data_IF_798047990176
#
_entry.id   IF_798047990176
#
_cell.length_a   1.000
_cell.length_b   1.000
_cell.length_c   1.000
_cell.angle_alpha   90.00
_cell.angle_beta   90.00
_cell.angle_gamma   90.00
#
_symmetry.space_group_name_H-M   'P 1'
#
loop_
_entity.id
_entity.type
_entity.pdbx_description
1 polymer ?
#
# COMPACT_ATOMS: atom_id res chain seq x y z
N UNK A 1 49.15 29.54 0.11
CA UNK A 1 48.96 29.16 1.77
C UNK A 1 47.94 27.29 1.38
N UNK A 2 48.59 26.94 2.55
CA UNK A 2 48.16 25.19 2.17
C UNK A 2 47.40 24.90 3.29
N UNK A 3 46.44 24.64 3.06
CA UNK A 3 45.07 23.81 4.17
C UNK A 3 45.43 22.56 4.28
N UNK A 4 45.93 22.14 5.92
CA UNK A 4 46.45 20.81 6.12
C UNK A 4 44.81 20.28 6.12
N UNK A 5 44.64 18.82 5.31
CA UNK A 5 43.96 17.54 5.87
C UNK A 5 43.90 17.27 7.59
N UNK A 6 42.68 17.04 7.89
CA UNK A 6 42.98 16.50 8.87
C UNK A 6 41.70 15.48 9.23
N UNK A 7 42.25 13.83 8.88
CA UNK A 7 41.45 12.80 9.32
C UNK A 7 41.17 12.38 10.62
N UNK A 8 40.18 12.43 10.85
CA UNK A 8 39.73 11.74 12.93
C UNK A 8 39.91 10.72 12.92
N UNK A 9 40.39 9.97 12.92
CA UNK A 9 40.14 8.25 13.62
C UNK A 9 38.82 8.38 14.61
N UNK A 10 37.95 7.58 14.56
CA UNK A 10 37.22 7.39 15.91
C UNK A 10 37.54 5.65 16.13
N UNK A 11 38.11 5.47 16.84
CA UNK A 11 38.34 4.49 17.68
C UNK A 11 37.52 3.69 18.94
N UNK A 12 36.27 3.13 18.57
CA UNK A 12 35.73 3.05 19.64
C UNK A 12 35.40 1.00 19.45
N UNK A 13 35.86 0.34 19.98
CA UNK A 13 35.98 -0.93 20.73
C UNK A 13 34.66 -1.35 20.14
N UNK A 14 35.21 -2.63 20.03
CA UNK A 14 33.83 -4.21 19.49
C UNK A 14 33.45 -4.47 21.13
N UNK A 15 32.46 -5.37 21.23
CA UNK A 15 31.81 -6.72 22.21
C UNK A 15 31.26 -7.56 21.18
N UNK A 16 31.81 -8.21 21.69
CA UNK A 16 31.80 -9.23 21.23
C UNK A 16 30.87 -10.17 22.29
N UNK A 17 29.65 -10.83 21.95
CA UNK A 17 28.37 -11.18 22.83
C UNK A 17 28.01 -12.48 22.33
N UNK A 18 28.64 -13.09 22.47
CA UNK A 18 28.07 -14.68 22.97
C UNK A 18 27.84 -15.28 24.01
N UNK A 19 25.78 -15.52 23.39
CA UNK A 19 25.04 -15.73 24.31
C UNK A 19 24.08 -16.32 23.41
N UNK A 20 23.93 -17.69 23.60
CA UNK A 20 23.51 -19.09 24.47
C UNK A 20 21.99 -18.90 24.11
N UNK A 21 21.50 -20.27 23.37
CA UNK A 21 19.77 -20.56 23.22
C UNK A 21 19.25 -20.48 24.52
N UNK A 22 17.80 -19.93 24.64
CA UNK A 22 17.14 -19.94 24.95
C UNK A 22 15.67 -20.07 24.41
N UNK A 23 15.12 -22.27 24.06
CA UNK A 23 13.98 -22.37 24.23
C UNK A 23 13.16 -22.73 25.96
N UNK A 24 12.34 -21.09 26.17
CA UNK A 24 11.49 -21.89 26.99
C UNK A 24 10.26 -20.42 27.17
N UNK A 25 9.07 -20.54 26.89
CA UNK A 25 8.00 -20.27 27.88
C UNK A 25 6.76 -19.51 26.81
N UNK A 26 6.07 -20.60 26.72
CA UNK A 26 4.47 -20.92 26.49
C UNK A 26 4.02 -19.84 27.58
N UNK A 27 3.18 -18.83 27.79
CA UNK A 27 2.39 -18.41 28.88
C UNK A 27 0.80 -18.52 28.13
N UNK A 28 0.11 -19.99 28.16
CA UNK A 28 -1.47 -19.71 28.41
C UNK A 28 -1.82 -19.28 29.26
N UNK A 29 -2.97 -18.49 29.30
CA UNK A 29 -3.64 -18.11 30.37
C UNK A 29 -4.90 -18.21 29.63
N UNK A 30 -5.99 -18.67 29.87
CA UNK A 30 -7.96 -18.55 29.90
C UNK A 30 -8.32 -19.15 28.90
N UNK A 31 -8.47 -20.95 29.43
CA UNK A 31 -10.22 -21.65 29.48
C UNK A 31 -11.03 -20.72 28.97
N UNK A 32 -11.46 -21.08 28.00
CA UNK A 32 -13.44 -21.71 27.71
C UNK A 32 -13.22 -22.50 27.16
N UNK A 33 -14.34 -23.54 27.93
CA UNK A 33 -14.79 -24.95 27.55
C UNK A 33 -15.52 -24.93 26.35
N UNK A 34 -15.91 -26.04 25.26
CA UNK A 34 -16.98 -26.53 24.81
C UNK A 34 -16.23 -28.06 24.16
N UNK A 35 -16.56 -29.25 25.39
CA UNK A 35 -16.12 -30.57 24.52
C UNK A 35 -16.94 -30.95 23.59
N UNK A 36 -16.27 -31.63 22.64
CA UNK A 36 -17.15 -32.60 21.73
C UNK A 36 -16.21 -33.67 21.10
N UNK A 37 -15.96 -34.67 22.02
CA UNK A 37 -15.51 -35.66 21.67
C UNK A 37 -16.28 -36.35 20.92
N UNK A 38 -15.66 -36.93 19.57
CA UNK A 38 -16.12 -38.02 18.78
C UNK A 38 -14.97 -38.67 18.23
N UNK A 39 -14.83 -39.81 18.73
CA UNK A 39 -13.82 -40.99 18.11
C UNK A 39 -14.89 -41.78 16.96
N UNK A 40 -14.02 -41.84 15.80
CA UNK A 40 -14.54 -42.93 14.74
C UNK A 40 -13.80 -43.25 13.73
N UNK A 41 -12.47 -43.72 14.03
CA UNK A 41 -12.54 -45.17 13.62
C UNK A 41 -12.14 -45.60 12.22
N UNK A 42 -11.23 -45.45 11.83
CA UNK A 42 -10.66 -45.77 10.17
C UNK A 42 -10.86 -46.52 9.29
N UNK A 43 -11.64 -46.80 8.47
CA UNK A 43 -11.98 -47.30 7.55
C UNK A 43 -11.25 -47.56 6.30
N UNK A 44 -9.66 -48.23 6.03
CA UNK A 44 -9.37 -48.56 4.44
C UNK A 44 -10.01 -50.01 3.41
N UNK A 45 -11.00 -49.20 2.82
CA UNK A 45 -11.86 -49.94 1.99
C UNK A 45 -11.52 -49.32 0.65
N UNK A 46 -11.20 -49.92 0.16
CA UNK A 46 -10.74 -50.58 -1.41
C UNK A 46 -12.01 -50.60 -1.91
N UNK A 47 -12.35 -50.16 -3.18
CA UNK A 47 -13.48 -50.38 -4.35
C UNK A 47 -14.66 -49.69 -3.79
N UNK A 48 -15.20 -49.37 -4.57
CA UNK A 48 -15.62 -49.48 -5.60
C UNK A 48 -16.30 -48.56 -6.83
N UNK A 49 -16.42 -48.41 -7.93
CA UNK A 49 -16.45 -47.42 -9.12
C UNK A 49 -18.74 -47.85 -9.08
N UNK A 50 -18.89 -46.46 -8.52
CA UNK A 50 -21.07 -46.61 -8.83
C UNK A 50 -20.58 -45.29 -9.48
N UNK A 51 -20.41 -44.45 -10.91
CA UNK A 51 -21.04 -44.02 -11.58
C UNK A 51 -22.29 -43.00 -11.26
N UNK A 52 -22.30 -43.05 -10.21
CA UNK A 52 -23.67 -41.58 -10.12
C UNK A 52 -23.93 -40.10 -10.90
N UNK A 53 -23.98 -39.80 -12.06
CA UNK A 53 -23.70 -38.95 -12.94
C UNK A 53 -25.31 -38.08 -12.47
N UNK A 54 -25.84 -38.13 -11.25
CA UNK A 54 -27.20 -37.59 -10.83
C UNK A 54 -27.11 -36.85 -9.40
N UNK A 55 -25.94 -36.33 -8.74
CA UNK A 55 -25.85 -35.75 -7.32
C UNK A 55 -26.73 -34.67 -6.95
N UNK A 56 -28.29 -34.70 -6.68
CA UNK A 56 -29.03 -34.18 -6.18
C UNK A 56 -27.98 -32.83 -5.48
N UNK A 57 -28.01 -31.97 -6.68
CA UNK A 57 -28.81 -30.38 -6.16
C UNK A 57 -28.24 -29.53 -5.02
N UNK A 58 -27.74 -29.84 -3.63
CA UNK A 58 -27.13 -29.42 -2.74
C UNK A 58 -25.76 -28.76 -3.74
N UNK A 59 -25.91 -28.27 -4.52
CA UNK A 59 -24.57 -27.08 -4.85
C UNK A 59 -24.17 -26.12 -3.68
N UNK A 60 -24.18 -26.10 -2.50
CA UNK A 60 -23.49 -25.60 -1.42
C UNK A 60 -22.71 -24.95 -2.01
N UNK A 61 -23.16 -23.42 -2.16
CA UNK A 61 -22.44 -22.21 -3.19
C UNK A 61 -21.01 -22.22 -2.09
N UNK A 62 -20.04 -22.75 -2.78
CA UNK A 62 -18.57 -21.99 -2.67
C UNK A 62 -18.80 -20.65 -1.94
N UNK A 63 -18.28 -20.27 -0.29
CA UNK A 63 -18.54 -18.97 0.01
C UNK A 63 -17.60 -17.72 -0.77
N UNK A 64 -18.01 -16.95 -0.44
CA UNK A 64 -17.49 -15.87 -1.91
C UNK A 64 -17.87 -16.21 -3.15
N UNK A 65 -18.17 -16.75 -3.59
CA UNK A 65 -18.94 -16.74 -5.26
C UNK A 65 -19.96 -16.08 -5.54
N UNK A 66 -20.72 -15.94 -6.23
CA UNK A 66 -21.78 -15.02 -7.14
C UNK A 66 -22.71 -15.54 -6.79
N UNK A 67 -23.78 -15.14 -5.54
CA UNK A 67 -25.13 -15.31 -5.54
C UNK A 67 -24.87 -15.77 -3.58
N UNK A 68 -23.83 -15.86 -3.29
CA UNK A 68 -23.20 -16.76 -1.86
C UNK A 68 -23.27 -16.30 -0.51
N UNK A 69 -23.13 -16.92 0.33
CA UNK A 69 -22.76 -16.05 1.63
C UNK A 69 -21.10 -15.38 1.40
N UNK A 70 -21.27 -14.25 2.24
CA UNK A 70 -19.57 -13.90 2.16
C UNK A 70 -18.37 -14.94 2.83
N UNK A 71 -17.52 -14.70 2.71
CA UNK A 71 -16.53 -15.41 4.16
C UNK A 71 -16.45 -14.81 5.11
N UNK A 72 -16.11 -15.26 6.08
CA UNK A 72 -16.02 -14.81 7.71
C UNK A 72 -15.72 -13.45 7.51
N UNK A 73 -14.41 -12.72 7.23
CA UNK A 73 -14.07 -11.73 6.52
C UNK A 73 -14.60 -10.99 6.06
N UNK A 74 -16.18 -10.77 5.06
CA UNK A 74 -16.46 -10.10 4.31
C UNK A 74 -16.41 -9.71 3.23
N UNK A 75 -14.89 -11.16 2.89
CA UNK A 75 -14.41 -10.78 1.57
C UNK A 75 -15.20 -11.83 0.34
N UNK A 76 -14.79 -11.52 -1.00
CA UNK A 76 -16.01 -12.59 -1.68
C UNK A 76 -14.57 -12.67 -2.94
N UNK A 77 -14.93 -13.64 -4.04
CA UNK A 77 -14.52 -13.11 -5.25
C UNK A 77 -13.87 -12.70 -6.02
N UNK A 78 -12.88 -12.25 -6.57
CA UNK A 78 -12.35 -11.03 -7.12
C UNK A 78 -13.22 -10.32 -8.07
N UNK A 79 -13.59 -9.33 -8.25
CA UNK A 79 -14.93 -8.60 -8.47
C UNK A 79 -16.04 -8.75 -8.22
N UNK A 80 -16.29 -9.31 -7.14
CA UNK A 80 -17.69 -9.48 -6.01
C UNK A 80 -17.79 -8.39 -4.68
N UNK A 81 -18.88 -7.99 -4.64
CA UNK A 81 -18.54 -7.24 -2.95
C UNK A 81 -19.35 -8.15 -2.45
N UNK A 82 -19.45 -7.86 -0.94
CA UNK A 82 -20.28 -8.72 -0.26
C UNK A 82 -21.42 -7.54 0.53
N UNK A 83 -22.41 -7.72 -0.77
CA UNK A 83 -24.08 -6.49 0.36
C UNK A 83 -24.73 -7.76 0.49
N UNK A 84 -25.09 -7.30 2.13
CA UNK A 84 -26.03 -7.67 2.71
C UNK A 84 -25.43 -9.30 3.13
N UNK A 85 -24.70 -9.62 2.91
CA UNK A 85 -23.95 -11.05 3.38
C UNK A 85 -24.03 -12.13 2.47
N UNK A 86 -24.46 -11.36 1.37
CA UNK A 86 -23.90 -12.41 -0.15
C UNK A 86 -23.45 -11.49 -1.01
N UNK A 87 -22.41 -12.37 -2.01
CA UNK A 87 -21.35 -12.05 -2.99
C UNK A 87 -22.23 -11.34 -4.23
N UNK A 88 -22.35 -10.46 -4.50
CA UNK A 88 -22.51 -10.08 -5.86
C UNK A 88 -21.34 -9.22 -6.45
N UNK A 89 -21.74 -8.94 -7.74
CA UNK A 89 -21.22 -8.13 -8.71
C UNK A 89 -21.10 -6.84 -8.33
N UNK A 90 -19.95 -6.31 -7.88
CA UNK A 90 -19.70 -4.64 -7.55
C UNK A 90 -20.63 -4.03 -7.80
N UNK A 91 -21.71 -3.92 -7.50
CA UNK A 91 -22.46 -2.58 -8.08
C UNK A 91 -21.93 -1.44 -8.10
N UNK A 92 -20.90 -0.74 -8.98
CA UNK A 92 -20.14 0.17 -8.89
C UNK A 92 -21.97 1.17 -9.16
N UNK A 93 -21.60 1.51 -7.96
CA UNK A 93 -22.15 3.29 -7.67
C UNK A 93 -21.59 4.36 -9.20
N UNK A 94 -22.83 3.53 -9.90
CA UNK A 94 -22.36 4.27 -11.15
C UNK A 94 -22.31 6.15 -10.83
N UNK A 95 -20.86 6.49 -10.66
CA UNK A 95 -20.75 7.80 -10.52
C UNK A 95 -21.63 8.10 -11.79
N UNK A 96 -22.93 8.86 -11.44
CA UNK A 96 -23.92 9.51 -12.92
C UNK A 96 -22.93 10.43 -12.60
N UNK A 97 -22.54 10.61 -14.14
CA UNK A 97 -21.64 11.71 -14.56
C UNK A 97 -23.04 12.35 -14.82
N UNK A 98 -22.98 13.98 -13.93
CA UNK A 98 -23.74 14.97 -13.98
C UNK A 98 -24.31 15.88 -15.00
N UNK A 99 -23.19 15.52 -16.21
CA UNK A 99 -23.13 15.91 -17.44
C UNK A 99 -24.62 15.56 -17.93
N UNK A 100 -25.43 15.43 -17.09
CA UNK A 100 -26.99 15.79 -17.41
C UNK A 100 -26.96 16.88 -18.62
N UNK A 101 -26.52 16.36 -20.00
CA UNK A 101 -26.74 17.31 -21.28
C UNK A 101 -28.04 18.10 -21.10
N UNK A 102 -28.06 18.89 -20.14
CA UNK A 102 -29.54 19.57 -19.81
C UNK A 102 -29.89 20.47 -21.77
N UNK A 103 -30.64 20.35 -21.91
CA UNK A 103 -31.11 20.22 -23.53
C UNK A 103 -31.84 21.80 -22.87
N UNK A 104 -30.94 22.52 -23.15
CA UNK A 104 -31.18 24.63 -22.82
C UNK A 104 -30.79 24.77 -24.11
N UNK A 105 -32.38 24.86 -24.46
CA UNK A 105 -33.14 25.56 -25.67
C UNK A 105 -31.93 26.77 -26.08
N UNK A 106 -31.51 26.59 -27.24
CA UNK A 106 -30.57 27.56 -27.68
C UNK A 106 -31.65 28.89 -27.91
N UNK A 107 -30.91 29.94 -27.35
CA UNK A 107 -31.23 31.41 -27.65
C UNK A 107 -29.82 32.22 -28.64
N UNK A 108 -30.07 32.31 -29.95
CA UNK A 108 -28.98 32.35 -30.62
C UNK A 108 -28.40 34.49 -30.64
N UNK A 109 -28.41 35.27 -29.55
CA UNK A 109 -27.54 36.26 -29.93
C UNK A 109 -27.08 36.51 -28.13
N UNK A 110 -26.60 36.68 -27.88
CA UNK A 110 -25.27 36.62 -27.09
C UNK A 110 -23.90 37.08 -27.32
N UNK A 111 -23.65 38.35 -27.65
CA UNK A 111 -22.23 38.79 -27.59
C UNK A 111 -21.72 39.13 -26.07
N UNK A 112 -21.63 37.59 -25.52
CA UNK A 112 -20.18 38.02 -24.49
C UNK A 112 -19.38 37.70 -24.22
N UNK A 113 -18.75 38.56 -24.89
CA UNK A 113 -16.91 38.89 -24.24
C UNK A 113 -17.07 38.91 -22.35
N UNK A 114 -16.56 37.70 -22.60
CA UNK A 114 -16.48 37.39 -21.10
C UNK A 114 -14.82 36.63 -21.08
N UNK A 115 -14.14 37.85 -21.01
CA UNK A 115 -12.45 37.60 -20.34
C UNK A 115 -12.46 37.12 -19.40
N UNK A 116 -13.18 35.93 -19.09
CA UNK A 116 -13.00 34.66 -18.43
C UNK A 116 -11.24 34.53 -17.74
N UNK A 117 -10.69 35.72 -17.14
CA UNK A 117 -9.21 34.98 -16.67
C UNK A 117 -9.31 34.25 -15.94
N UNK A 118 -10.03 32.96 -16.20
CA UNK A 118 -9.62 31.63 -15.17
C UNK A 118 -8.61 31.63 -15.01
N UNK A 119 -7.28 32.43 -14.20
CA UNK A 119 -6.39 32.27 -13.46
C UNK A 119 -6.60 30.51 -12.84
N UNK A 120 -6.50 29.76 -13.86
CA UNK A 120 -6.74 27.94 -13.45
C UNK A 120 -5.36 28.01 -12.27
N UNK A 121 -5.66 27.95 -11.70
CA UNK A 121 -4.38 28.09 -10.09
C UNK A 121 -3.96 26.14 -10.71
N UNK A 122 -2.60 26.38 -10.97
CA UNK A 122 -2.06 24.91 -11.29
C UNK A 122 -2.70 24.09 -9.99
N UNK A 123 -2.53 24.90 -8.84
CA UNK A 123 -2.87 23.74 -7.59
C UNK A 123 -3.90 22.95 -7.66
N UNK A 124 -4.78 22.46 -9.04
CA UNK A 124 -5.55 21.63 -9.08
C UNK A 124 -6.09 20.37 -8.27
N UNK A 125 -6.95 21.09 -7.12
CA UNK A 125 -6.37 20.28 -5.90
C UNK A 125 -7.30 18.86 -6.38
N UNK A 126 -7.22 18.11 -7.25
CA UNK A 126 -8.31 17.21 -7.78
C UNK A 126 -8.82 16.50 -7.04
N UNK A 127 -10.07 16.34 -6.45
CA UNK A 127 -10.60 16.38 -5.45
C UNK A 127 -11.21 14.79 -5.84
N UNK A 128 -10.46 13.85 -5.86
CA UNK A 128 -10.76 12.32 -6.40
C UNK A 128 -10.59 11.19 -6.99
N UNK A 129 -9.59 11.39 -7.50
CA UNK A 129 -9.35 10.37 -8.46
C UNK A 129 -7.96 9.58 -7.66
N UNK A 130 -8.54 8.91 -6.40
CA UNK A 130 -7.21 8.13 -5.79
C UNK A 130 -6.19 8.28 -5.89
N UNK A 131 -6.06 9.11 -3.94
CA UNK A 131 -4.43 9.19 -3.66
C UNK A 131 -3.33 8.58 -3.91
N UNK A 132 -2.64 8.78 -5.17
CA UNK A 132 -1.80 7.84 -5.31
C UNK A 132 -0.59 8.08 -4.25
N UNK A 133 -0.45 7.13 -3.12
CA UNK A 133 0.09 7.71 -1.99
C UNK A 133 1.95 7.30 -2.93
N UNK A 134 2.60 8.31 -2.00
CA UNK A 134 4.40 9.07 -2.40
C UNK A 134 4.29 9.73 -3.83
N UNK A 135 3.61 10.57 -3.90
CA UNK A 135 3.96 11.59 -5.25
C UNK A 135 5.02 12.17 -5.10
N UNK A 136 5.35 12.74 -6.66
CA UNK A 136 6.63 14.09 -5.83
C UNK A 136 6.49 15.16 -5.35
N UNK A 137 7.43 15.92 -5.19
CA UNK A 137 7.47 17.41 -4.31
C UNK A 137 7.96 17.72 -5.01
N UNK A 138 8.18 18.90 -6.32
CA UNK A 138 9.30 19.10 -6.75
C UNK A 138 9.81 20.63 -6.46
N UNK A 139 8.99 21.26 -5.18
CA UNK A 139 9.38 22.23 -5.21
C UNK A 139 10.31 21.81 -3.66
N UNK A 140 9.85 20.89 -3.01
CA UNK A 140 10.48 20.65 -1.95
C UNK A 140 9.55 20.74 -0.42
N UNK A 141 8.25 21.52 -0.63
CA UNK A 141 7.94 21.93 0.57
C UNK A 141 6.48 21.15 0.51
N UNK A 142 6.20 21.05 1.85
CA UNK A 142 4.80 20.08 2.43
C UNK A 142 3.94 20.37 1.96
N UNK A 143 3.50 21.79 1.30
CA UNK A 143 2.74 22.00 0.20
C UNK A 143 2.34 21.85 -1.07
N UNK A 144 3.00 20.43 -1.17
CA UNK A 144 2.99 19.80 -2.48
C UNK A 144 2.42 18.28 -2.10
N UNK A 145 2.33 18.13 -1.11
CA UNK A 145 1.97 16.52 -0.67
C UNK A 145 0.84 17.01 0.04
N UNK A 146 -0.13 15.79 0.15
CA UNK A 146 -1.27 15.42 0.50
C UNK A 146 -1.42 15.80 2.21
N UNK A 147 -2.55 15.99 2.18
CA UNK A 147 -2.67 16.18 4.25
C UNK A 147 -2.15 14.80 4.62
N UNK A 148 -1.11 15.08 5.49
CA UNK A 148 -0.81 14.65 6.39
C UNK A 148 0.23 13.78 6.14
N UNK A 149 0.97 13.77 4.94
CA UNK A 149 2.57 14.02 4.14
C UNK A 149 3.04 14.80 4.52
N UNK A 150 4.23 14.63 4.50
CA UNK A 150 5.55 15.70 5.08
C UNK A 150 6.45 15.35 3.37
N UNK A 151 6.72 16.33 2.89
CA UNK A 151 7.98 16.53 1.53
C UNK A 151 9.02 16.23 2.36
N UNK A 152 9.88 14.60 2.13
CA UNK A 152 11.21 14.26 2.58
C UNK A 152 12.33 14.46 0.99
N UNK A 153 13.32 15.07 1.29
CA UNK A 153 13.95 15.49 -0.15
C UNK A 153 15.69 14.97 0.73
N UNK A 154 16.09 14.76 -0.29
CA UNK A 154 17.35 14.03 -0.38
C UNK A 154 18.53 13.84 -0.90
N UNK A 155 19.82 13.48 -1.07
CA UNK A 155 20.56 12.58 -2.15
C UNK A 155 21.75 11.36 -1.86
N UNK A 156 21.48 11.04 -2.65
CA UNK A 156 21.57 9.57 -3.09
C UNK A 156 22.75 9.70 -4.58
N UNK A 157 23.87 9.45 -3.99
CA UNK A 157 25.00 9.17 -4.72
C UNK A 157 24.83 10.11 -5.64
N UNK A 158 24.56 11.75 -5.09
CA UNK A 158 24.80 13.17 -6.41
C UNK A 158 23.59 12.70 -6.95
N UNK A 159 22.43 12.20 -6.50
CA UNK A 159 21.00 12.26 -7.38
C UNK A 159 20.36 12.88 -6.34
N UNK A 160 19.92 14.12 -6.64
CA UNK A 160 18.38 14.50 -5.89
C UNK A 160 17.53 13.83 -6.08
N UNK A 161 16.97 13.62 -4.59
CA UNK A 161 15.25 12.98 -4.99
C UNK A 161 14.20 13.62 -4.08
N UNK A 162 13.03 13.64 -3.99
CA UNK A 162 11.91 14.06 -3.44
C UNK A 162 11.02 12.63 -3.52
N UNK A 163 9.81 12.78 -2.23
CA UNK A 163 9.03 12.18 -1.98
C UNK A 163 7.85 12.25 -0.96
N UNK A 164 6.66 12.46 -1.25
CA UNK A 164 5.58 12.65 -0.06
C UNK A 164 5.53 11.32 0.46
N UNK A 165 5.67 11.53 1.82
CA UNK A 165 5.18 10.45 2.49
C UNK A 165 5.11 11.02 3.93
N UNK A 166 4.19 9.66 4.56
CA UNK A 166 4.14 9.60 6.38
C UNK A 166 5.45 9.03 7.32
N UNK A 167 5.44 10.56 8.04
CA UNK A 167 6.52 10.05 9.05
C UNK A 167 6.24 8.66 9.83
N UNK A 168 7.37 7.66 10.27
CA UNK A 168 6.66 6.28 11.16
C UNK A 168 7.61 5.99 11.99
N UNK A 169 7.16 5.85 13.34
CA UNK A 169 8.10 4.84 14.50
C UNK A 169 8.06 3.77 13.92
N UNK A 170 7.71 2.78 13.56
CA UNK A 170 7.34 1.36 13.74
C UNK A 170 6.79 1.23 12.16
N UNK A 171 7.46 -0.14 11.91
CA UNK A 171 7.36 -0.88 9.97
C UNK A 171 5.95 -1.43 10.16
N UNK A 172 4.69 -1.16 11.42
CA UNK A 172 3.18 -1.72 10.83
C UNK A 172 2.37 0.02 11.14
N UNK A 173 3.33 1.50 11.27
CA UNK A 173 2.93 2.36 11.44
C UNK A 173 2.46 3.07 9.71
N UNK A 174 2.75 2.10 8.59
CA UNK A 174 2.57 2.41 7.62
C UNK A 174 1.17 1.66 7.37
N UNK A 175 0.08 2.95 7.17
CA UNK A 175 -1.58 2.14 7.04
C UNK A 175 -2.04 2.57 5.83
N UNK A 176 -1.38 3.22 4.20
CA UNK A 176 -1.22 2.98 3.00
C UNK A 176 -1.31 1.89 2.62
N UNK A 177 -0.58 1.17 2.68
CA UNK A 177 -0.73 -0.35 2.13
C UNK A 177 -0.11 -1.42 3.31
N UNK A 178 -0.55 -2.96 2.97
CA UNK A 178 0.01 -3.65 3.58
C UNK A 178 1.54 -4.51 3.39
N UNK A 179 1.76 -3.64 2.07
CA UNK A 179 3.46 -3.74 1.81
C UNK A 179 4.42 -2.91 2.04
N UNK A 180 3.87 -1.74 2.34
CA UNK A 180 4.42 -0.40 2.73
C UNK A 180 5.46 -0.65 4.17
N UNK A 181 6.53 -0.18 4.04
CA UNK A 181 7.77 -0.35 5.08
C UNK A 181 8.13 1.06 5.86
N UNK A 182 8.16 0.88 7.11
CA UNK A 182 8.79 2.18 7.56
C UNK A 182 10.35 1.65 7.78
N UNK A 183 10.79 2.98 6.49
CA UNK A 183 12.11 2.60 5.91
C UNK A 183 13.21 4.50 6.76
N UNK A 184 14.30 4.06 6.60
CA UNK A 184 15.19 5.48 6.69
C UNK A 184 15.73 5.53 5.22
N UNK A 185 14.90 6.68 5.07
CA UNK A 185 15.46 7.40 3.29
C UNK A 185 16.93 7.36 3.41
N UNK A 186 17.93 7.26 1.96
CA UNK A 186 19.14 7.27 1.56
C UNK A 186 19.14 9.20 1.46
N UNK A 187 20.06 9.26 2.77
CA UNK A 187 20.96 10.63 2.34
C UNK A 187 20.00 11.89 2.71
N UNK A 188 18.74 11.46 3.47
CA UNK A 188 18.18 12.52 3.94
C UNK A 188 18.81 13.66 5.24
N UNK A 189 19.91 12.87 5.77
CA UNK A 189 20.31 12.91 6.76
C UNK A 189 20.03 13.00 8.27
N UNK A 190 18.71 12.17 8.19
CA UNK A 190 17.30 11.97 9.41
C UNK A 190 17.62 10.51 9.94
N UNK A 191 17.37 10.33 11.26
CA UNK A 191 17.58 9.03 11.57
C UNK A 191 15.74 8.51 11.75
N UNK A 192 14.55 9.39 10.89
CA UNK A 192 13.38 9.45 11.14
C UNK A 192 13.23 8.17 10.35
N UNK A 193 11.99 7.13 10.25
CA UNK A 193 11.74 6.32 9.66
C UNK A 193 10.60 7.24 8.72
N UNK A 194 10.69 7.30 7.43
CA UNK A 194 9.13 7.33 6.94
C UNK A 194 8.72 6.23 5.95
N UNK A 195 7.39 6.38 5.87
CA UNK A 195 6.93 4.99 5.03
C UNK A 195 7.30 5.43 3.63
N UNK A 196 7.86 4.01 3.10
CA UNK A 196 8.23 3.54 1.65
C UNK A 196 7.23 2.16 0.93
N UNK A 197 7.06 2.78 -0.03
CA UNK A 197 6.49 1.55 -0.71
C UNK A 197 7.86 0.05 -0.57
N UNK A 198 7.32 -0.82 -0.16
CA UNK A 198 8.47 -1.87 -0.33
C UNK A 198 8.57 -2.66 -1.42
N UNK A 199 8.46 -1.70 -2.35
CA UNK A 199 8.90 -2.60 -3.69
C UNK A 199 10.35 -2.53 -3.55
N UNK A 200 11.18 -3.51 -3.45
CA UNK A 200 12.40 -3.95 -3.83
C UNK A 200 12.62 -3.77 -5.23
N UNK A 201 13.30 -2.21 -5.63
CA UNK A 201 13.42 -2.44 -6.78
C UNK A 201 15.08 -2.83 -7.16
N UNK A 202 14.75 -3.57 -8.03
CA UNK A 202 16.34 -4.80 -8.79
C UNK A 202 16.19 -4.44 -10.38
N UNK A 203 17.43 -5.04 -10.64
CA UNK A 203 17.32 -5.18 -12.04
C UNK A 203 16.11 -6.23 -13.07
N UNK A 204 15.45 -6.54 -11.97
CA UNK A 204 14.04 -7.34 -12.78
C UNK A 204 13.35 -6.78 -12.51
N UNK A 205 12.85 -5.89 -11.18
CA UNK A 205 11.88 -5.16 -10.53
C UNK A 205 11.91 -3.69 -10.79
N UNK A 206 11.75 -2.76 -12.41
CA UNK A 206 11.82 -1.40 -12.48
C UNK A 206 10.60 -0.58 -11.52
N UNK A 207 11.10 0.28 -11.17
CA UNK A 207 9.95 1.38 -10.42
C UNK A 207 9.13 1.88 -11.09
N UNK A 208 7.66 1.75 -10.67
CA UNK A 208 6.58 2.13 -11.07
C UNK A 208 6.72 3.81 -11.52
N UNK A 209 5.87 4.04 -12.18
CA UNK A 209 5.40 5.38 -11.94
C UNK A 209 6.57 6.60 -12.34
N UNK A 210 7.88 6.60 -13.54
CA UNK A 210 8.64 7.16 -13.49
C UNK A 210 9.65 7.57 -12.40
N UNK A 211 9.47 6.09 -11.20
CA UNK A 211 10.10 6.75 -9.67
C UNK A 211 11.76 6.17 -10.32
N UNK A 212 13.16 6.46 -9.91
CA UNK A 212 14.09 5.71 -9.84
C UNK A 212 14.92 5.08 -8.94
N UNK A 213 15.23 3.61 -9.09
CA UNK A 213 16.05 2.90 -7.63
C UNK A 213 16.57 3.60 -7.45
N UNK A 214 16.71 4.39 -6.36
CA UNK A 214 17.87 4.35 -5.19
C UNK A 214 18.24 2.89 -4.27
N UNK A 215 19.92 2.71 -4.05
CA UNK A 215 20.01 2.15 -3.31
C UNK A 215 19.79 2.51 -1.74
N UNK A 216 19.51 1.47 -1.17
CA UNK A 216 19.29 1.77 0.16
C UNK A 216 20.66 2.43 0.81
N UNK A 217 20.84 2.87 2.22
CA UNK A 217 22.41 3.14 2.92
C UNK A 217 22.47 2.42 4.20
N UNK A 218 23.35 1.85 4.49
CA UNK A 218 23.76 1.30 5.80
C UNK A 218 22.76 -0.62 6.01
N UNK A 219 22.14 -0.81 4.80
CA UNK A 219 21.92 -2.24 4.21
C UNK A 219 20.41 -2.51 4.54
N UNK A 220 19.76 -1.04 4.29
CA UNK A 220 18.32 -1.05 4.01
C UNK A 220 18.17 -1.43 2.37
N UNK A 221 16.93 -1.55 2.09
CA UNK A 221 16.73 -2.17 1.15
C UNK A 221 16.77 -0.95 -0.11
N UNK A 222 17.46 -1.50 -1.10
CA UNK A 222 16.74 -0.20 -2.37
C UNK A 222 15.56 -0.01 -2.23
N UNK A 223 14.91 1.38 -2.68
CA UNK A 223 13.42 1.62 -2.33
C UNK A 223 13.42 2.81 -4.05
N UNK A 224 12.13 2.67 -4.20
CA UNK A 224 11.94 3.70 -5.20
C UNK A 224 11.44 5.36 -5.19
N UNK A 225 11.83 6.44 -5.52
CA UNK A 225 11.84 7.58 -5.34
C UNK A 225 11.71 8.61 -6.94
N UNK A 226 11.23 9.73 -6.71
CA UNK A 226 11.10 10.61 -7.46
C UNK A 226 12.71 11.19 -7.87
N UNK A 227 13.32 11.08 -8.79
CA UNK A 227 14.09 12.09 -9.49
C UNK A 227 13.91 13.47 -8.97
N UNK A 228 14.60 14.54 -8.50
CA UNK A 228 14.21 15.79 -8.42
C UNK A 228 15.03 16.38 -9.61
N UNK A 229 14.43 16.93 -11.03
CA UNK A 229 14.70 17.47 -12.46
C UNK A 229 15.87 18.77 -11.70
#
# INVERSE_FOLDING_TARGET
MALSLGCGDSTGTGSDGTGTDGTAGTADTGESSASNSGDGDGDPSTGDGDGDPGGDGDSGCVVGSDGCPCTPGGGCDPGLMCDGGVCGPAQGDGDGDPTGDGDGDGDPTGDGDGDGDGDGDPTGDGDGDGDVPYGPCPSGDDDDCAPGEVCVTGTSQNQPWSLCTTACQGQMQCDVSDQDGCANLPGDGQNSGFCTPAINCSFGNPCPMDMECFPGFQGNAPSCMWPDP
#
